data_IF_582257255593
#
_entry.id   IF_582257255593
#
_cell.length_a   1.000
_cell.length_b   1.000
_cell.length_c   1.000
_cell.angle_alpha   90.00
_cell.angle_beta   90.00
_cell.angle_gamma   90.00
#
_symmetry.space_group_name_H-M   'P 1'
#
loop_
_entity.id
_entity.type
_entity.pdbx_description
1 polymer ?
#
# COMPACT_ATOMS: atom_id res chain seq x y z
N UNK A 1 -7.39 -50.87 -15.45
CA UNK A 1 -8.08 -49.92 -14.50
C UNK A 1 -6.97 -50.25 -13.44
N UNK A 2 -6.24 -49.39 -12.47
CA UNK A 2 -6.05 -48.91 -11.31
C UNK A 2 -7.26 -48.57 -10.42
N UNK A 3 -7.41 -49.60 -9.40
CA UNK A 3 -8.44 -48.39 -8.23
C UNK A 3 -7.82 -48.27 -6.90
N UNK A 4 -7.86 -47.15 -6.23
CA UNK A 4 -6.91 -46.61 -5.30
C UNK A 4 -8.56 -47.39 -3.61
N UNK A 5 -8.46 -48.52 -3.50
CA UNK A 5 -9.11 -48.81 -2.09
C UNK A 5 -8.12 -48.52 -0.91
N UNK A 6 -7.21 -48.13 -0.20
CA UNK A 6 -7.15 -47.98 0.76
C UNK A 6 -6.26 -46.14 0.96
N UNK A 7 -6.43 -44.99 1.59
CA UNK A 7 -6.20 -44.14 1.81
C UNK A 7 -5.86 -43.75 3.21
N UNK A 8 -4.79 -43.79 3.81
CA UNK A 8 -4.32 -43.61 5.23
C UNK A 8 -3.45 -42.19 5.36
N UNK A 9 -3.94 -41.19 5.96
CA UNK A 9 -3.76 -39.87 5.98
C UNK A 9 -3.17 -39.57 7.51
N UNK A 10 -3.31 -40.72 8.41
CA UNK A 10 -2.91 -40.04 10.17
C UNK A 10 -1.42 -39.58 10.00
N UNK A 11 -1.96 -39.05 11.41
CA UNK A 11 -0.36 -38.69 12.20
C UNK A 11 0.11 -37.27 11.26
N UNK A 12 -0.50 -36.54 10.56
CA UNK A 12 0.23 -35.46 9.87
C UNK A 12 -0.78 -34.14 10.35
N UNK A 13 -0.34 -32.87 9.77
CA UNK A 13 -0.52 -31.38 10.51
C UNK A 13 -1.53 -31.05 9.24
N UNK A 14 -2.57 -31.59 8.60
CA UNK A 14 -3.26 -31.34 7.35
C UNK A 14 -4.36 -30.18 8.08
N UNK A 15 -4.66 -28.89 7.30
CA UNK A 15 -5.32 -27.91 7.97
C UNK A 15 -6.46 -27.94 6.58
N UNK A 16 -7.85 -27.48 6.90
CA UNK A 16 -9.38 -26.93 6.12
C UNK A 16 -9.69 -28.38 5.97
N UNK A 17 -10.97 -27.67 4.92
CA UNK A 17 -11.30 -29.02 5.12
C UNK A 17 -11.11 -30.22 4.35
N UNK A 18 -11.96 -31.00 4.15
CA UNK A 18 -11.79 -32.70 3.15
C UNK A 18 -11.68 -32.32 1.77
N UNK A 19 -10.74 -32.26 1.35
CA UNK A 19 -10.82 -32.00 -0.47
C UNK A 19 -11.89 -32.90 -1.12
N UNK A 20 -12.30 -32.58 -2.30
CA UNK A 20 -13.41 -33.52 -2.98
C UNK A 20 -12.46 -34.93 -3.63
N UNK A 21 -13.04 -36.00 -2.79
CA UNK A 21 -12.27 -37.23 -3.40
C UNK A 21 -13.76 -38.20 -4.16
N UNK A 22 -14.55 -37.76 -4.79
CA UNK A 22 -15.75 -38.09 -5.14
C UNK A 22 -15.33 -38.95 -6.06
N UNK A 23 -14.15 -38.73 -7.07
CA UNK A 23 -14.24 -39.98 -7.34
C UNK A 23 -13.55 -41.11 -7.36
N UNK A 24 -13.04 -41.21 -6.14
CA UNK A 24 -12.46 -42.83 -5.86
C UNK A 24 -13.04 -43.76 -5.09
N UNK A 25 -14.60 -44.15 -6.24
CA UNK A 25 -15.07 -44.85 -6.44
C UNK A 25 -15.03 -46.16 -5.62
N UNK A 26 -13.29 -46.11 -5.88
CA UNK A 26 -13.27 -47.94 -5.29
C UNK A 26 -12.62 -48.04 -3.38
N UNK A 27 -12.65 -46.91 -3.25
CA UNK A 27 -12.24 -46.75 -1.48
C UNK A 27 -12.97 -47.21 -0.99
N UNK A 28 -12.27 -48.45 0.08
CA UNK A 28 -12.61 -49.20 1.37
C UNK A 28 -12.70 -48.63 2.44
N UNK A 29 -11.54 -48.38 2.24
CA UNK A 29 -10.82 -47.80 4.20
C UNK A 29 -10.22 -46.30 3.89
N UNK A 30 -10.61 -45.52 4.71
CA UNK A 30 -10.49 -43.90 4.57
C UNK A 30 -10.07 -43.25 5.98
N UNK A 31 -8.40 -43.12 6.32
CA UNK A 31 -7.73 -42.62 7.59
C UNK A 31 -7.38 -41.39 7.40
N UNK A 32 -8.28 -40.27 8.17
CA UNK A 32 -7.37 -39.03 8.49
C UNK A 32 -7.70 -38.57 9.62
N UNK A 33 -7.02 -39.57 10.37
CA UNK A 33 -7.19 -39.40 11.87
C UNK A 33 -5.88 -38.56 12.50
N UNK A 34 -5.80 -38.00 13.36
CA UNK A 34 -4.86 -37.10 14.15
C UNK A 34 -4.51 -36.37 13.25
N UNK A 35 -4.88 -34.83 13.05
CA UNK A 35 -4.85 -34.24 11.94
C UNK A 35 -5.31 -32.66 12.43
N UNK A 36 -5.06 -31.46 11.49
CA UNK A 36 -5.78 -30.46 11.70
C UNK A 36 -6.98 -30.18 11.32
N UNK A 37 -7.85 -31.31 10.47
CA UNK A 37 -8.74 -30.55 9.69
C UNK A 37 -9.93 -29.84 9.95
N UNK A 38 -10.64 -29.61 9.84
CA UNK A 38 -11.95 -28.48 9.81
C UNK A 38 -13.12 -28.51 8.66
N UNK A 39 -14.41 -28.04 9.92
CA UNK A 39 -15.38 -27.95 8.88
C UNK A 39 -16.36 -28.89 8.87
N UNK A 40 -17.12 -28.37 8.46
CA UNK A 40 -18.27 -29.98 8.01
C UNK A 40 -17.44 -31.06 7.27
N UNK A 41 -18.15 -32.76 8.01
CA UNK A 41 -17.77 -33.72 6.97
C UNK A 41 -19.13 -34.10 6.28
N UNK A 42 -17.89 -34.08 4.78
CA UNK A 42 -19.04 -33.94 3.50
C UNK A 42 -19.92 -34.94 3.57
N UNK A 43 -20.88 -34.81 3.05
CA UNK A 43 -21.98 -35.92 2.68
C UNK A 43 -21.98 -37.18 2.14
N UNK A 44 -21.24 -36.78 1.02
CA UNK A 44 -20.60 -37.83 -0.18
C UNK A 44 -19.53 -39.07 0.43
N UNK A 45 -19.32 -38.50 1.78
CA UNK A 45 -18.64 -40.08 2.48
C UNK A 45 -19.43 -41.29 2.58
N UNK A 46 -20.64 -40.90 2.51
CA UNK A 46 -21.84 -41.98 2.70
C UNK A 46 -21.84 -42.73 1.57
N UNK A 47 -21.53 -42.33 -0.56
CA UNK A 47 -21.93 -42.99 -0.66
C UNK A 47 -20.83 -43.52 -1.41
N UNK A 48 -19.68 -43.66 -0.37
CA UNK A 48 -18.92 -44.85 -0.73
C UNK A 48 -18.97 -46.21 -0.26
N UNK A 49 -18.90 -47.23 -0.78
CA UNK A 49 -18.63 -48.23 0.30
C UNK A 49 -17.54 -49.00 0.79
N UNK A 50 -17.01 -47.81 1.69
CA UNK A 50 -16.27 -47.69 3.08
C UNK A 50 -16.43 -49.34 3.71
N UNK A 51 -15.57 -49.85 4.28
CA UNK A 51 -15.49 -51.04 5.60
C UNK A 51 -15.08 -49.72 6.63
N UNK A 52 -13.98 -49.24 6.58
CA UNK A 52 -13.95 -48.63 7.66
C UNK A 52 -13.71 -46.76 7.16
N UNK A 53 -13.82 -45.71 8.30
CA UNK A 53 -13.75 -44.69 8.11
C UNK A 53 -13.33 -44.20 9.43
N UNK A 54 -12.24 -43.41 9.42
CA UNK A 54 -11.65 -42.95 10.90
C UNK A 54 -11.29 -41.39 10.87
N UNK A 55 -12.00 -40.65 10.99
CA UNK A 55 -11.69 -39.09 11.16
C UNK A 55 -11.71 -38.77 12.40
N UNK A 56 -11.38 -39.39 13.85
CA UNK A 56 -10.82 -38.82 14.62
C UNK A 56 -9.51 -38.24 15.01
N UNK A 57 -9.72 -37.37 16.47
CA UNK A 57 -8.69 -36.17 16.61
C UNK A 57 -8.55 -34.65 15.51
N UNK A 58 -9.12 -34.72 15.33
CA UNK A 58 -9.60 -33.52 14.28
C UNK A 58 -10.39 -32.02 14.95
N UNK A 59 -10.72 -31.00 14.13
CA UNK A 59 -11.10 -30.08 14.21
C UNK A 59 -12.82 -29.95 13.33
N UNK A 60 -13.41 -31.22 13.33
CA UNK A 60 -14.33 -30.86 12.48
C UNK A 60 -15.96 -30.21 13.36
N UNK A 61 -16.61 -29.87 12.66
CA UNK A 61 -18.11 -28.99 13.01
C UNK A 61 -19.42 -29.55 12.80
N UNK A 62 -20.35 -29.29 13.10
CA UNK A 62 -21.49 -29.34 12.99
C UNK A 62 -22.42 -30.62 12.83
N UNK A 63 -23.71 -31.00 11.71
CA UNK A 63 -24.26 -32.27 12.03
C UNK A 63 -23.56 -33.57 11.32
N UNK A 64 -23.41 -34.50 12.12
CA UNK A 64 -22.87 -35.51 11.49
C UNK A 64 -23.93 -36.47 10.04
N UNK A 65 -23.44 -36.60 8.93
CA UNK A 65 -24.49 -37.18 8.04
C UNK A 65 -25.03 -38.32 8.53
N UNK A 66 -26.37 -38.87 7.78
CA UNK A 66 -26.92 -39.87 8.76
C UNK A 66 -27.01 -41.18 7.68
N UNK A 67 -26.52 -41.60 6.54
CA UNK A 67 -26.64 -42.20 5.29
C UNK A 67 -25.00 -43.02 5.36
N UNK A 68 -25.40 -44.15 4.60
CA UNK A 68 -24.00 -45.01 4.73
C UNK A 68 -22.88 -45.30 5.21
N UNK A 69 -22.00 -45.15 5.88
CA UNK A 69 -21.13 -46.05 6.56
C UNK A 69 -21.34 -45.16 7.74
N UNK A 70 -21.78 -43.47 7.65
CA UNK A 70 -22.31 -42.91 8.99
C UNK A 70 -23.48 -43.87 10.09
N UNK A 71 -24.35 -45.15 9.13
CA UNK A 71 -25.10 -45.67 10.08
C UNK A 71 -24.24 -46.89 10.62
N UNK A 72 -23.41 -47.03 10.86
CA UNK A 72 -22.49 -48.46 11.18
C UNK A 72 -21.35 -47.70 12.27
N UNK A 73 -21.69 -47.79 13.53
CA UNK A 73 -21.10 -47.63 14.48
C UNK A 73 -19.90 -47.63 14.58
N UNK A 74 -19.61 -49.18 14.30
CA UNK A 74 -18.42 -50.02 14.61
C UNK A 74 -17.30 -49.80 13.07
N UNK A 75 -18.15 -49.14 12.02
CA UNK A 75 -16.66 -48.79 11.02
C UNK A 75 -16.51 -47.09 10.91
N UNK A 76 -17.10 -46.66 12.00
CA UNK A 76 -16.30 -45.63 12.23
C UNK A 76 -15.88 -44.76 13.15
N UNK A 77 -15.09 -43.87 12.99
CA UNK A 77 -14.82 -42.99 14.49
C UNK A 77 -14.44 -41.77 14.24
N UNK A 78 -15.14 -41.21 15.08
CA UNK A 78 -15.09 -39.23 14.91
C UNK A 78 -14.53 -38.74 16.19
N UNK A 79 -13.99 -39.28 17.47
CA UNK A 79 -13.50 -38.86 18.73
C UNK A 79 -13.06 -38.32 18.72
N UNK A 80 -12.47 -37.34 19.58
CA UNK A 80 -12.23 -35.76 19.24
C UNK A 80 -11.97 -34.53 18.43
N UNK A 81 -13.29 -34.94 17.77
CA UNK A 81 -14.06 -33.76 17.50
C UNK A 81 -15.12 -33.12 18.13
N UNK A 82 -14.39 -31.94 18.99
CA UNK A 82 -15.56 -31.22 19.63
C UNK A 82 -17.05 -30.92 19.40
N UNK A 83 -17.03 -30.29 18.51
CA UNK A 83 -17.94 -29.27 17.63
C UNK A 83 -18.79 -30.04 17.09
N UNK A 84 -18.47 -31.19 16.60
CA UNK A 84 -19.62 -32.69 15.57
C UNK A 84 -21.12 -32.67 16.92
N UNK A 85 -21.88 -33.07 16.09
CA UNK A 85 -23.48 -33.24 16.63
C UNK A 85 -24.49 -34.21 15.92
N UNK A 86 -25.38 -34.71 16.12
CA UNK A 86 -26.05 -35.54 15.40
C UNK A 86 -25.39 -36.73 15.68
N UNK A 87 -25.27 -37.88 14.44
CA UNK A 87 -25.53 -38.77 13.97
C UNK A 87 -25.99 -40.04 14.62
N UNK A 88 -25.51 -41.32 14.60
CA UNK A 88 -25.87 -42.42 15.34
C UNK A 88 -25.72 -42.86 16.75
N UNK A 89 -27.17 -43.04 16.91
CA UNK A 89 -27.32 -43.09 18.68
C UNK A 89 -25.93 -43.41 19.51
N UNK A 90 -25.27 -44.86 18.75
CA UNK A 90 -24.31 -45.26 19.01
C UNK A 90 -22.83 -44.77 19.40
N UNK A 91 -23.14 -43.04 18.03
CA UNK A 91 -21.77 -42.78 18.75
C UNK A 91 -21.89 -41.50 19.99
N UNK A 92 -22.87 -41.53 20.51
CA UNK A 92 -23.06 -40.31 21.79
C UNK A 92 -22.76 -39.24 21.31
N UNK A 93 -23.10 -38.45 20.48
CA UNK A 93 -22.61 -36.99 20.23
C UNK A 93 -23.55 -36.21 20.61
N UNK A 94 -23.35 -34.97 21.35
CA UNK A 94 -24.73 -33.80 21.29
C UNK A 94 -25.68 -34.16 20.26
N UNK A 95 -26.77 -33.71 20.61
CA UNK A 95 -28.41 -33.41 19.97
C UNK A 95 -27.70 -32.10 19.24
N UNK A 96 -27.84 -31.55 17.91
CA UNK A 96 -27.82 -30.45 16.90
C UNK A 96 -28.78 -29.67 18.16
N UNK A 97 -28.63 -28.39 17.88
CA UNK A 97 -29.31 -27.65 19.12
C UNK A 97 -30.22 -26.67 17.51
N UNK A 98 -31.29 -27.01 16.59
CA UNK A 98 -31.94 -26.21 16.05
C UNK A 98 -32.49 -24.99 17.16
N UNK A 99 -31.51 -23.62 16.24
CA UNK A 99 -32.52 -22.20 15.92
C UNK A 99 -33.58 -22.65 15.35
N UNK A 100 -34.03 -22.30 15.69
CA UNK A 100 -35.90 -22.53 15.34
C UNK A 100 -35.16 -21.47 14.20
N UNK A 101 -35.29 -21.29 12.29
CA UNK A 101 -36.22 -20.75 11.69
C UNK A 101 -37.86 -21.64 11.76
N UNK A 102 -38.51 -20.99 12.71
CA UNK A 102 -40.26 -20.99 12.47
C UNK A 102 -40.91 -20.50 13.47
N UNK A 103 -41.22 -18.98 13.75
CA UNK A 103 -42.10 -18.20 14.11
C UNK A 103 -43.12 -17.27 13.42
N UNK A 104 -44.30 -18.12 12.94
CA UNK A 104 -45.20 -17.30 12.63
C UNK A 104 -45.52 -15.66 13.21
N UNK A 105 -46.03 -14.94 12.69
CA UNK A 105 -45.83 -13.46 13.36
C UNK A 105 -46.64 -12.65 11.79
N UNK A 106 -47.15 -11.72 12.81
CA UNK A 106 -48.46 -11.25 11.91
C UNK A 106 -48.26 -10.33 10.56
N UNK A 107 -49.13 -10.12 9.35
CA UNK A 107 -48.76 -9.90 7.87
C UNK A 107 -49.11 -8.55 7.65
N UNK A 108 -49.32 -7.67 8.85
CA UNK A 108 -48.77 -6.25 8.67
C UNK A 108 -47.41 -5.49 8.87
N UNK A 109 -46.12 -6.04 9.35
CA UNK A 109 -45.26 -4.88 9.70
C UNK A 109 -44.47 -5.59 7.85
N UNK A 110 -44.26 -6.78 7.59
CA UNK A 110 -43.95 -6.83 6.35
C UNK A 110 -43.95 -6.33 5.29
N UNK A 111 -45.28 -5.55 5.08
CA UNK A 111 -44.85 -4.35 3.80
C UNK A 111 -44.13 -3.46 4.09
N UNK A 112 -43.78 -2.98 5.39
CA UNK A 112 -42.84 -1.92 5.74
C UNK A 112 -41.78 -2.05 5.83
N UNK A 113 -41.00 -3.36 5.96
CA UNK A 113 -39.46 -3.92 6.23
C UNK A 113 -39.32 -3.99 4.28
N UNK A 114 -39.87 -4.84 3.97
CA UNK A 114 -39.84 -4.93 2.19
C UNK A 114 -39.78 -3.70 1.50
N UNK A 115 -40.77 -2.92 1.85
CA UNK A 115 -40.60 -1.70 1.36
C UNK A 115 -38.79 -0.77 1.86
N UNK A 116 -38.85 -0.79 3.17
CA UNK A 116 -37.33 -0.14 3.97
C UNK A 116 -35.95 -1.07 3.11
N UNK A 117 -36.45 -2.41 3.06
CA UNK A 117 -35.18 -3.23 2.46
C UNK A 117 -35.18 -2.80 0.34
N UNK A 118 -35.93 -2.79 0.32
CA UNK A 118 -36.05 -2.62 -1.33
C UNK A 118 -35.94 -1.56 -1.45
N UNK A 119 -36.37 -0.05 0.03
CA UNK A 119 -35.88 1.28 -0.66
C UNK A 119 -33.84 1.50 -0.30
N UNK A 120 -34.12 0.56 0.40
CA UNK A 120 -31.84 0.30 0.83
C UNK A 120 -31.64 0.09 -0.32
N UNK A 121 -31.97 -1.25 -0.71
CA UNK A 121 -31.85 -2.37 -2.00
C UNK A 121 -31.83 -0.87 -3.17
N UNK A 122 -32.29 -0.66 -3.64
CA UNK A 122 -32.69 0.70 -4.78
C UNK A 122 -32.17 1.81 -4.65
N UNK A 123 -31.42 2.35 -3.71
CA UNK A 123 -30.53 3.36 -2.88
C UNK A 123 -29.30 2.78 -2.79
N UNK A 124 -28.88 1.44 -2.70
CA UNK A 124 -27.45 1.13 -2.66
C UNK A 124 -27.32 0.89 -4.11
N UNK A 125 -28.34 0.22 -4.90
CA UNK A 125 -27.78 -0.29 -6.48
C UNK A 125 -27.80 1.73 -7.04
N UNK A 126 -28.92 2.58 -6.57
CA UNK A 126 -28.43 3.70 -7.45
C UNK A 126 -27.32 4.03 -6.98
N UNK A 127 -27.05 4.01 -5.79
CA UNK A 127 -25.48 4.23 -5.22
C UNK A 127 -24.33 3.64 -5.91
N UNK A 128 -24.61 2.72 -6.43
CA UNK A 128 -23.30 1.49 -6.90
C UNK A 128 -24.00 2.30 -8.48
N UNK A 129 -24.45 2.67 -8.89
CA UNK A 129 -24.99 3.18 -10.37
C UNK A 129 -24.36 4.75 -10.56
N UNK A 130 -24.49 4.89 -9.55
CA UNK A 130 -23.85 6.68 -9.38
C UNK A 130 -22.16 6.46 -8.99
N UNK A 131 -21.79 5.73 -8.65
CA UNK A 131 -20.15 4.94 -8.37
C UNK A 131 -19.92 4.86 -9.67
N UNK A 132 -20.46 3.48 -10.36
CA UNK A 132 -20.74 3.09 -11.82
C UNK A 132 -20.25 4.26 -12.31
N UNK A 133 -21.34 5.25 -12.35
CA UNK A 133 -21.47 5.57 -13.64
C UNK A 133 -20.19 6.78 -13.23
N UNK A 134 -19.93 7.45 -12.11
CA UNK A 134 -18.85 8.72 -11.48
C UNK A 134 -17.23 7.87 -12.01
N UNK A 135 -17.40 5.96 -11.77
CA UNK A 135 -16.20 5.42 -12.07
C UNK A 135 -16.31 5.28 -13.50
N UNK A 136 -17.38 5.28 -14.37
CA UNK A 136 -17.67 5.50 -15.94
C UNK A 136 -17.24 6.90 -16.08
N UNK A 137 -17.36 7.89 -15.27
CA UNK A 137 -17.40 9.42 -15.83
C UNK A 137 -15.59 9.83 -15.16
N UNK A 138 -15.25 9.24 -14.16
CA UNK A 138 -13.74 9.33 -14.38
C UNK A 138 -12.93 7.99 -15.11
N UNK A 139 -13.62 7.14 -15.99
CA UNK A 139 -13.20 6.32 -17.07
C UNK A 139 -13.77 6.99 -18.47
N UNK A 140 -14.52 7.85 -18.73
CA UNK A 140 -14.55 8.87 -20.16
C UNK A 140 -13.83 9.88 -19.74
N UNK A 141 -13.25 10.32 -18.33
CA UNK A 141 -12.09 11.39 -18.32
C UNK A 141 -10.87 10.50 -18.28
N UNK A 142 -10.45 9.29 -17.94
CA UNK A 142 -9.68 8.46 -17.65
C UNK A 142 -9.49 7.21 -18.60
N UNK A 143 -10.14 6.89 -19.63
CA UNK A 143 -10.17 6.11 -20.58
C UNK A 143 -10.15 6.65 -22.23
N UNK A 144 -9.26 7.17 -22.60
CA UNK A 144 -9.06 6.63 -23.55
C UNK A 144 -8.10 5.39 -23.31
N UNK A 145 -8.86 4.23 -23.77
CA UNK A 145 -8.23 2.80 -23.62
C UNK A 145 -7.71 2.91 -25.04
N UNK A 146 -6.87 3.39 -24.70
CA UNK A 146 -5.58 3.06 -26.17
C UNK A 146 -4.92 1.92 -25.60
N UNK A 147 -4.94 0.54 -26.28
CA UNK A 147 -4.30 -0.55 -25.90
C UNK A 147 -2.86 0.30 -26.62
N UNK A 148 -2.10 -0.01 -25.58
CA UNK A 148 -0.46 0.13 -25.20
C UNK A 148 -0.01 -0.66 -26.12
N UNK A 149 -0.28 -0.68 -27.92
CA UNK A 149 0.95 -0.48 -28.49
C UNK A 149 1.62 0.66 -28.28
N UNK A 150 3.01 0.47 -27.72
CA UNK A 150 3.75 1.56 -27.36
C UNK A 150 3.54 2.96 -28.20
N UNK A 151 2.73 3.58 -28.30
CA UNK A 151 2.82 4.73 -29.21
C UNK A 151 4.63 5.53 -29.06
N UNK A 152 4.86 5.26 -30.24
CA UNK A 152 6.26 5.45 -30.69
C UNK A 152 6.44 7.16 -30.86
N UNK A 153 7.10 7.92 -29.85
CA UNK A 153 6.83 9.63 -29.31
C UNK A 153 7.93 9.69 -30.32
N UNK A 154 8.22 10.83 -30.84
CA UNK A 154 9.35 11.35 -31.59
C UNK A 154 9.23 12.60 -31.11
N UNK A 155 10.67 12.59 -31.47
CA UNK A 155 11.45 14.24 -30.88
C UNK A 155 11.00 15.56 -30.97
N UNK A 156 10.21 15.56 -32.83
CA UNK A 156 9.35 16.49 -33.02
C UNK A 156 7.99 16.69 -32.73
N UNK A 157 7.00 15.30 -32.56
CA UNK A 157 5.88 15.63 -31.43
C UNK A 157 6.47 16.01 -29.86
N UNK A 158 7.64 15.91 -29.26
CA UNK A 158 7.67 16.62 -27.85
C UNK A 158 8.13 18.12 -27.85
N UNK A 159 8.69 18.58 -29.05
CA UNK A 159 9.32 19.51 -29.46
C UNK A 159 7.90 20.80 -29.57
N UNK A 160 7.52 19.79 -30.04
CA UNK A 160 5.49 20.77 -30.61
C UNK A 160 5.27 20.91 -29.16
N UNK A 161 4.94 19.97 -28.39
CA UNK A 161 4.21 19.44 -27.51
C UNK A 161 4.49 20.22 -26.61
N UNK A 162 5.56 20.72 -26.19
CA UNK A 162 6.27 21.73 -25.29
C UNK A 162 6.98 23.18 -25.61
N UNK A 163 6.09 23.64 -26.91
CA UNK A 163 6.48 24.50 -27.10
C UNK A 163 8.17 25.19 -27.34
N UNK A 164 9.23 24.23 -28.03
CA UNK A 164 10.30 23.99 -29.03
C UNK A 164 10.89 23.87 -27.21
N UNK A 165 10.48 23.47 -26.10
CA UNK A 165 10.88 23.30 -24.87
C UNK A 165 11.47 24.54 -24.13
N UNK A 166 10.17 25.53 -24.62
CA UNK A 166 10.40 26.63 -23.88
C UNK A 166 10.04 26.59 -22.06
N UNK A 167 11.34 28.11 -21.49
CA UNK A 167 11.45 28.20 -20.44
C UNK A 167 10.19 28.19 -19.33
N UNK A 168 9.15 28.95 -20.23
CA UNK A 168 7.99 28.80 -19.43
C UNK A 168 7.07 27.84 -19.13
N UNK A 169 7.62 26.50 -19.98
CA UNK A 169 6.87 25.49 -19.34
C UNK A 169 7.96 24.85 -18.87
N UNK A 170 9.26 24.66 -18.41
CA UNK A 170 10.36 24.09 -17.60
C UNK A 170 9.39 24.08 -16.03
N UNK A 171 9.34 22.72 -15.87
CA UNK A 171 8.92 22.44 -14.36
C UNK A 171 9.84 22.32 -13.17
N UNK A 172 11.49 22.15 -13.46
CA UNK A 172 12.25 21.54 -13.01
C UNK A 172 13.53 21.58 -13.47
N UNK A 173 14.96 21.78 -13.00
CA UNK A 173 16.31 20.96 -13.81
C UNK A 173 17.12 20.46 -12.80
N UNK A 174 17.44 19.23 -12.99
CA UNK A 174 18.15 18.33 -12.26
C UNK A 174 19.73 18.77 -12.89
N UNK A 175 21.10 18.04 -12.21
CA UNK A 175 21.65 17.74 -13.02
C UNK A 175 21.95 16.73 -14.51
N UNK A 176 21.57 15.63 -14.55
CA UNK A 176 21.25 14.54 -15.82
C UNK A 176 20.40 15.30 -16.93
N UNK A 177 19.28 15.96 -16.26
CA UNK A 177 18.13 15.97 -17.04
C UNK A 177 17.32 17.67 -16.95
N UNK A 178 16.24 18.70 -17.42
CA UNK A 178 15.35 19.11 -17.33
C UNK A 178 13.58 18.64 -18.06
N UNK A 179 13.22 19.13 -17.04
CA UNK A 179 11.54 18.19 -17.22
C UNK A 179 10.59 19.49 -17.31
N UNK A 180 9.96 19.43 -18.02
CA UNK A 180 8.94 20.20 -18.97
C UNK A 180 7.51 19.90 -19.24
N UNK A 181 6.81 20.85 -19.15
CA UNK A 181 5.33 20.55 -19.01
C UNK A 181 5.04 20.52 -20.78
N UNK A 182 4.46 19.32 -21.14
CA UNK A 182 3.72 19.28 -22.70
C UNK A 182 2.37 19.14 -22.50
N UNK A 183 2.25 20.00 -23.61
CA UNK A 183 0.10 19.30 -23.85
C UNK A 183 0.20 18.96 -25.60
N UNK A 184 -0.69 17.63 -25.60
CA UNK A 184 -1.33 17.29 -26.77
C UNK A 184 -2.39 17.76 -27.68
N UNK A 185 -2.45 18.51 -28.26
CA UNK A 185 -3.35 20.18 -28.71
C UNK A 185 -4.67 18.65 -29.03
N UNK A 186 -4.38 17.19 -29.66
CA UNK A 186 -5.43 16.09 -30.43
C UNK A 186 -6.25 15.96 -29.39
N UNK A 187 -5.99 15.92 -27.87
CA UNK A 187 -6.69 15.10 -26.82
C UNK A 187 -6.72 16.26 -25.79
N UNK A 188 -5.94 17.35 -25.39
CA UNK A 188 -5.83 17.97 -24.21
C UNK A 188 -5.26 17.49 -23.34
N UNK A 189 -4.47 16.15 -23.30
CA UNK A 189 -3.60 15.58 -22.38
C UNK A 189 -2.42 16.91 -22.06
N UNK A 190 -2.10 16.57 -21.18
CA UNK A 190 -1.39 17.05 -20.40
C UNK A 190 0.13 15.87 -19.91
N UNK A 191 1.17 16.40 -19.67
CA UNK A 191 2.23 15.25 -19.16
C UNK A 191 3.66 16.09 -18.89
N UNK A 192 4.29 15.25 -18.34
CA UNK A 192 5.65 15.82 -18.22
C UNK A 192 6.64 15.17 -18.52
N UNK A 193 7.52 16.12 -19.41
CA UNK A 193 8.69 15.39 -20.30
C UNK A 193 10.14 15.79 -19.76
N UNK A 194 10.62 14.43 -19.20
CA UNK A 194 12.31 14.24 -18.66
C UNK A 194 13.13 14.16 -19.99
N UNK A 195 13.35 15.77 -20.45
CA UNK A 195 14.28 15.58 -21.32
C UNK A 195 16.20 15.47 -20.84
N UNK A 196 16.87 14.41 -21.22
CA UNK A 196 18.24 14.25 -20.44
C UNK A 196 19.25 14.80 -20.89
N UNK A 197 20.39 16.07 -20.52
CA UNK A 197 21.26 15.72 -20.99
C UNK A 197 22.28 15.25 -21.16
N UNK A 198 22.07 14.82 -22.44
CA UNK A 198 23.47 13.45 -23.23
C UNK A 198 24.77 14.16 -22.90
N UNK A 199 25.55 15.48 -22.74
CA UNK A 199 26.48 15.79 -22.43
C UNK A 199 27.02 15.71 -21.06
N UNK A 200 25.77 15.29 -20.22
CA UNK A 200 26.65 15.03 -18.74
C UNK A 200 27.18 13.93 -18.88
N UNK A 201 28.14 12.86 -18.25
CA UNK A 201 28.70 12.14 -17.93
C UNK A 201 27.63 11.35 -16.82
N UNK A 202 26.81 10.15 -17.28
CA UNK A 202 25.84 9.62 -16.61
C UNK A 202 24.76 9.48 -17.18
N UNK A 203 24.29 10.59 -17.94
CA UNK A 203 23.25 10.89 -18.31
C UNK A 203 22.47 9.96 -19.32
N UNK A 204 22.83 9.60 -19.47
CA UNK A 204 22.72 8.04 -20.94
C UNK A 204 22.27 6.95 -20.32
N UNK A 205 22.97 7.11 -19.10
CA UNK A 205 23.05 5.23 -18.05
C UNK A 205 21.52 5.71 -17.55
N UNK A 206 21.64 6.83 -16.64
CA UNK A 206 20.22 7.38 -15.81
C UNK A 206 18.72 6.78 -17.07
N UNK A 207 18.91 7.59 -18.25
CA UNK A 207 17.83 6.96 -18.49
C UNK A 207 17.63 5.51 -19.09
N UNK A 208 18.56 4.79 -19.80
CA UNK A 208 18.26 3.79 -19.68
C UNK A 208 17.67 2.30 -18.12
N UNK A 209 18.17 3.21 -17.31
CA UNK A 209 17.97 2.42 -15.89
C UNK A 209 16.50 2.68 -15.64
N UNK A 210 16.12 4.62 -15.69
CA UNK A 210 14.99 4.61 -15.63
C UNK A 210 14.18 3.29 -16.67
N UNK A 211 13.93 3.63 -18.02
CA UNK A 211 13.81 3.26 -18.99
C UNK A 211 13.16 1.45 -18.56
N UNK A 212 14.28 1.14 -17.48
CA UNK A 212 14.09 -0.38 -17.28
C UNK A 212 13.36 -0.58 -15.91
N UNK A 213 13.38 0.55 -15.33
CA UNK A 213 12.28 0.63 -13.83
C UNK A 213 10.83 0.76 -14.35
N UNK A 214 11.14 1.37 -16.08
CA UNK A 214 9.06 1.52 -16.81
C UNK A 214 8.81 -0.05 -16.32
N UNK A 215 9.39 -0.51 -16.93
CA UNK A 215 9.02 -2.13 -17.84
C UNK A 215 8.23 -3.23 -17.08
N UNK A 216 9.08 -3.04 -15.32
CA UNK A 216 8.09 -3.88 -14.78
C UNK A 216 8.01 -3.37 -13.37
N UNK A 217 7.90 -1.93 -12.53
CA UNK A 217 7.45 -1.42 -11.73
C UNK A 217 5.68 -0.79 -11.76
N UNK A 218 5.04 -1.18 -10.88
CA UNK A 218 3.34 -0.70 -10.62
C UNK A 218 3.33 -0.26 -9.44
N UNK A 219 2.94 0.71 -9.11
CA UNK A 219 2.56 1.04 -7.87
C UNK A 219 2.20 2.37 -7.61
N UNK A 220 0.92 2.58 -6.62
CA UNK A 220 0.43 4.11 -6.31
C UNK A 220 1.10 4.86 -6.18
N UNK A 221 1.71 4.87 -5.51
CA UNK A 221 2.56 6.04 -4.93
C UNK A 221 4.02 6.03 -5.55
N UNK A 222 4.14 5.78 -7.00
CA UNK A 222 5.11 5.75 -7.55
C UNK A 222 5.15 6.37 -9.05
N UNK A 223 5.67 7.34 -9.62
CA UNK A 223 4.99 8.26 -10.55
C UNK A 223 5.27 7.09 -11.69
N UNK A 224 4.06 7.56 -12.59
CA UNK A 224 3.89 6.36 -13.86
C UNK A 224 4.54 7.18 -14.88
N UNK A 225 5.74 6.17 -16.09
CA UNK A 225 5.63 6.81 -16.82
C UNK A 225 5.05 5.79 -18.06
N UNK A 226 4.64 6.76 -18.83
CA UNK A 226 3.86 7.08 -19.61
C UNK A 226 4.53 5.75 -21.01
N UNK A 227 5.93 6.47 -21.45
CA UNK A 227 6.77 6.26 -22.39
C UNK A 227 7.56 6.99 -22.63
N UNK A 228 8.90 6.25 -23.62
CA UNK A 228 10.03 6.87 -23.77
C UNK A 228 10.34 7.26 -24.94
N UNK A 229 11.19 8.16 -25.16
CA UNK A 229 11.47 8.78 -26.56
C UNK A 229 13.36 8.64 -26.88
N UNK A 230 13.70 8.42 -27.54
CA UNK A 230 15.07 8.09 -28.12
C UNK A 230 15.29 7.63 -29.42
N UNK A 231 15.83 8.94 -30.14
CA UNK A 231 16.31 9.08 -31.30
C UNK A 231 16.97 10.39 -32.00
N UNK A 232 16.93 11.61 -32.63
CA UNK A 232 17.65 12.05 -32.78
C UNK A 232 16.96 13.71 -33.20
N UNK A 233 17.59 14.75 -33.12
CA UNK A 233 17.38 15.99 -33.19
C UNK A 233 17.64 16.52 -34.28
N UNK A 234 16.84 17.55 -34.38
CA UNK A 234 16.97 17.66 -36.63
C UNK A 234 18.16 17.95 -36.77
N UNK A 235 19.24 17.99 -35.97
CA UNK A 235 20.59 18.44 -35.85
C UNK A 235 21.29 17.16 -35.95
N UNK A 236 20.84 16.38 -35.93
CA UNK A 236 21.59 14.98 -35.54
C UNK A 236 22.39 14.40 -34.55
N UNK A 237 22.04 15.86 -33.37
CA UNK A 237 22.60 15.18 -32.05
C UNK A 237 21.40 13.89 -31.57
N UNK A 238 21.65 12.92 -30.56
CA UNK A 238 20.95 11.80 -29.87
C UNK A 238 20.02 12.88 -28.99
N UNK A 239 18.85 12.41 -28.90
CA UNK A 239 18.24 12.91 -28.32
C UNK A 239 17.34 11.44 -27.04
N UNK A 240 16.89 11.99 -25.89
CA UNK A 240 16.54 10.51 -25.40
C UNK A 240 15.81 11.53 -24.35
N UNK A 241 14.43 11.11 -23.94
CA UNK A 241 13.41 11.67 -23.23
C UNK A 241 12.37 10.32 -22.61
N UNK A 242 11.94 10.93 -21.51
CA UNK A 242 10.91 10.08 -20.59
C UNK A 242 9.49 10.74 -20.42
N UNK A 243 8.43 10.37 -20.31
CA UNK A 243 7.37 10.75 -20.52
C UNK A 243 6.51 10.64 -19.72
N UNK A 244 6.01 10.98 -18.29
CA UNK A 244 5.16 10.82 -17.39
C UNK A 244 4.11 11.64 -17.48
N UNK A 245 3.32 11.02 -16.24
CA UNK A 245 1.93 11.88 -16.14
C UNK A 245 2.12 12.87 -15.49
N UNK A 246 1.20 13.84 -15.88
CA UNK A 246 1.78 15.01 -15.26
C UNK A 246 1.18 15.36 -13.83
N UNK A 247 1.52 16.07 -13.02
CA UNK A 247 0.69 16.12 -11.42
C UNK A 247 0.62 17.22 -11.00
N UNK A 248 -0.90 17.65 -10.62
CA UNK A 248 -1.11 18.75 -11.00
C UNK A 248 -0.81 19.73 -9.51
N UNK A 249 -0.68 19.47 -8.32
CA UNK A 249 -0.06 19.63 -7.12
C UNK A 249 1.51 19.99 -7.26
N UNK A 250 2.48 20.11 -8.26
CA UNK A 250 3.80 19.72 -8.28
C UNK A 250 4.40 19.18 -6.97
N UNK A 251 5.41 19.55 -7.17
CA UNK A 251 6.37 18.83 -5.76
C UNK A 251 6.28 19.08 -4.45
N UNK A 252 6.44 17.92 -3.06
CA UNK A 252 6.37 18.92 -1.76
C UNK A 252 7.44 19.28 -1.17
N UNK A 253 8.12 20.26 -1.78
CA UNK A 253 9.23 21.10 -1.85
C UNK A 253 8.32 22.33 -1.98
N UNK A 254 8.05 22.23 -2.72
CA UNK A 254 6.48 23.91 -3.01
C UNK A 254 5.69 23.98 -1.92
N UNK A 255 5.09 22.75 -1.47
CA UNK A 255 4.67 23.08 -0.41
C UNK A 255 4.84 23.10 1.07
N UNK A 256 6.27 22.51 1.36
CA UNK A 256 6.76 23.15 2.69
C UNK A 256 7.53 24.19 2.90
N UNK A 257 8.44 24.45 1.87
CA UNK A 257 9.05 25.73 1.28
C UNK A 257 8.74 26.55 0.11
N UNK A 258 7.34 27.51 0.34
CA UNK A 258 7.36 28.00 -0.64
C UNK A 258 8.20 29.62 -0.98
N UNK A 259 8.68 29.75 -2.37
CA UNK A 259 9.84 30.91 -2.72
C UNK A 259 8.46 31.61 -2.74
N UNK A 260 9.75 32.89 -1.71
CA UNK A 260 8.88 34.34 -2.25
C UNK A 260 8.98 35.19 -3.14
N UNK A 261 8.03 35.15 -4.33
CA UNK A 261 8.31 36.07 -5.29
C UNK A 261 7.51 35.39 -6.31
N UNK A 262 6.91 36.01 -7.86
CA UNK A 262 6.58 37.41 -7.92
C UNK A 262 4.88 37.67 -8.69
N UNK A 263 3.84 36.48 -8.44
CA UNK A 263 3.10 36.72 -9.21
C UNK A 263 2.34 36.56 -8.17
N UNK A 264 1.76 36.32 -7.03
CA UNK A 264 0.88 36.05 -6.02
C UNK A 264 -0.80 36.82 -6.01
N UNK A 265 -1.52 36.97 -7.64
CA UNK A 265 -2.68 37.18 -7.60
C UNK A 265 -3.81 35.82 -7.32
N UNK A 266 -4.55 36.42 -6.03
CA UNK A 266 -5.26 35.79 -5.88
C UNK A 266 -5.37 33.97 -5.27
N UNK A 267 -4.24 33.74 -4.87
CA UNK A 267 -4.14 32.15 -4.88
C UNK A 267 -3.81 31.79 -3.51
N UNK A 268 -4.65 30.87 -3.17
CA UNK A 268 -4.73 30.30 -1.18
C UNK A 268 -3.31 30.29 -1.45
N UNK A 269 -2.43 30.22 -0.28
CA UNK A 269 -1.52 29.69 0.28
C UNK A 269 -1.37 28.31 0.37
N UNK A 270 -0.57 27.89 -0.05
CA UNK A 270 -0.35 26.84 -0.21
C UNK A 270 0.17 25.80 1.38
N UNK A 271 -0.83 24.75 1.62
CA UNK A 271 -0.81 24.78 3.22
C UNK A 271 -0.72 23.21 3.05
N UNK A 272 -0.13 22.09 4.23
CA UNK A 272 -0.42 21.15 4.27
C UNK A 272 -0.65 20.89 5.75
N UNK A 273 -2.17 20.53 6.11
CA UNK A 273 -2.50 20.32 7.67
C UNK A 273 -1.65 19.19 8.00
N UNK A 274 -1.85 18.60 9.48
CA UNK A 274 -1.65 17.60 10.47
C UNK A 274 -1.57 16.20 9.09
N UNK A 275 -2.76 16.07 8.66
CA UNK A 275 -2.87 14.88 8.66
C UNK A 275 -2.24 15.02 6.79
N UNK A 276 -2.78 15.96 6.60
CA UNK A 276 -2.58 15.90 5.23
C UNK A 276 -0.63 15.50 4.89
N UNK A 277 -0.02 15.85 5.51
CA UNK A 277 1.53 15.62 6.00
C UNK A 277 1.77 14.13 6.67
N UNK A 278 0.86 13.21 7.76
CA UNK A 278 0.82 12.23 7.81
C UNK A 278 0.56 11.11 6.77
N UNK A 279 -0.45 11.55 5.68
CA UNK A 279 -0.63 10.37 4.96
C UNK A 279 0.32 10.50 3.70
N UNK A 280 0.95 11.83 3.30
CA UNK A 280 2.17 11.75 2.38
C UNK A 280 3.09 11.05 3.08
N UNK A 281 3.61 11.36 4.11
CA UNK A 281 4.33 10.20 4.66
C UNK A 281 4.43 9.15 4.49
N UNK A 282 3.23 8.61 4.93
CA UNK A 282 3.00 6.94 4.74
C UNK A 282 2.90 6.40 2.83
N UNK A 283 2.40 7.39 2.61
CA UNK A 283 2.73 6.88 0.88
C UNK A 283 4.43 6.74 0.60
N UNK A 284 4.60 8.13 0.77
CA UNK A 284 6.52 7.87 0.43
C UNK A 284 7.44 6.65 1.21
N UNK A 285 6.61 6.16 2.54
CA UNK A 285 7.33 5.23 3.41
C UNK A 285 6.35 3.67 2.49
N UNK A 286 5.41 3.34 1.87
CA UNK A 286 4.76 2.98 0.88
C UNK A 286 5.82 2.41 -0.33
N UNK A 287 5.72 3.98 -0.74
CA UNK A 287 6.63 3.15 -2.08
C UNK A 287 7.83 3.26 -2.23
N UNK A 288 8.97 3.45 -0.39
CA UNK A 288 10.25 2.89 -0.26
C UNK A 288 10.17 1.16 -0.07
N UNK A 289 9.10 1.10 0.66
CA UNK A 289 8.89 -0.49 1.17
C UNK A 289 8.75 -1.54 -0.06
N UNK A 290 8.04 -0.84 -0.97
CA UNK A 290 7.55 -1.60 -2.53
C UNK A 290 9.01 -2.25 -3.40
N UNK A 291 9.91 -0.77 -3.53
CA UNK A 291 11.10 -0.69 -3.90
C UNK A 291 11.86 -1.73 -3.01
N UNK A 292 12.17 -1.59 -1.61
CA UNK A 292 12.85 -2.33 -0.94
C UNK A 292 12.86 -3.96 -0.86
N UNK A 293 11.86 -4.53 -0.54
CA UNK A 293 11.38 -5.58 -0.50
C UNK A 293 10.30 -6.23 -1.83
N UNK A 294 9.49 -5.59 -2.13
CA UNK A 294 8.96 -6.23 -3.17
C UNK A 294 9.23 -6.45 -5.00
N UNK A 295 10.44 -5.79 -5.51
CA UNK A 295 10.83 -5.83 -6.38
C UNK A 295 11.62 -6.87 -6.62
N UNK A 296 11.72 -7.67 -7.90
CA UNK A 296 12.99 -8.78 -8.01
C UNK A 296 13.78 -8.59 -7.72
N UNK A 297 14.65 -7.23 -7.82
CA UNK A 297 15.76 -6.78 -7.40
C UNK A 297 15.71 -5.78 -6.18
N UNK A 298 16.01 -5.81 -5.45
CA UNK A 298 15.95 -4.68 -4.06
C UNK A 298 16.49 -3.29 -4.87
N UNK A 299 15.79 -2.31 -5.33
CA UNK A 299 15.72 -0.77 -5.24
C UNK A 299 16.03 0.11 -4.32
N UNK A 300 17.26 0.78 -4.66
CA UNK A 300 17.79 1.44 -3.72
C UNK A 300 17.70 3.06 -4.12
N UNK A 301 17.05 3.85 -3.78
CA UNK A 301 16.20 5.28 -4.19
C UNK A 301 17.38 6.12 -4.41
N UNK A 302 18.30 6.20 -3.77
CA UNK A 302 19.48 7.09 -3.32
C UNK A 302 19.28 8.77 -2.83
N UNK A 303 18.31 9.53 -4.02
CA UNK A 303 18.01 10.92 -3.14
C UNK A 303 16.69 11.39 -3.02
N UNK A 304 16.07 10.48 -1.96
CA UNK A 304 14.96 11.13 -1.05
C UNK A 304 15.16 12.11 -0.45
N UNK A 305 14.34 13.18 -1.53
CA UNK A 305 14.23 14.53 -0.81
C UNK A 305 12.33 15.46 -0.99
N UNK A 306 12.21 16.51 -0.88
CA UNK A 306 11.17 16.91 -0.83
C UNK A 306 10.87 16.91 -2.48
N UNK A 307 11.69 17.54 -2.86
CA UNK A 307 11.69 18.05 -4.62
C UNK A 307 11.25 16.74 -5.25
N UNK A 308 11.62 15.49 -4.68
CA UNK A 308 11.38 14.29 -4.90
C UNK A 308 9.86 13.56 -5.66
N UNK A 309 8.80 14.19 -4.05
CA UNK A 309 7.98 13.73 -4.01
C UNK A 309 6.99 14.51 -4.71
N UNK A 310 6.30 14.11 -5.90
CA UNK A 310 5.18 14.90 -6.39
C UNK A 310 3.72 14.37 -5.82
N UNK A 311 3.13 15.34 -5.85
CA UNK A 311 1.62 15.72 -5.22
C UNK A 311 0.61 15.11 -6.38
N UNK A 312 -0.57 14.15 -6.83
CA UNK A 312 -1.19 14.63 -7.62
C UNK A 312 -2.74 15.54 -7.44
N UNK A 313 -3.98 15.45 -7.89
CA UNK A 313 -5.16 16.64 -7.78
C UNK A 313 -5.43 15.67 -6.34
N UNK A 314 -5.09 14.71 -5.67
CA UNK A 314 -6.05 14.39 -4.35
C UNK A 314 -5.30 14.47 -3.79
N UNK A 315 -4.06 15.07 -3.67
CA UNK A 315 -2.61 15.28 -2.88
C UNK A 315 -1.99 13.89 -2.34
N UNK A 316 -2.39 12.65 -2.69
CA UNK A 316 -1.50 11.63 -2.86
C UNK A 316 -0.10 11.27 -3.02
N UNK A 317 1.06 11.57 -2.67
CA UNK A 317 2.61 11.20 -2.85
C UNK A 317 3.14 10.45 -3.84
N UNK A 318 2.92 10.55 -4.62
CA UNK A 318 4.23 9.54 -5.78
C UNK A 318 5.36 10.34 -5.61
N UNK A 319 6.62 9.24 -5.43
CA UNK A 319 8.24 9.19 -5.79
C UNK A 319 8.37 8.98 -6.87
N UNK A 320 9.27 9.96 -7.45
CA UNK A 320 9.93 10.17 -8.88
C UNK A 320 11.26 9.42 -8.20
N UNK A 321 11.07 8.05 -8.58
CA UNK A 321 12.33 7.06 -8.77
C UNK A 321 13.77 7.80 -9.77
N UNK A 322 14.48 8.22 -9.39
CA UNK A 322 15.81 8.25 -9.89
C UNK A 322 16.67 8.24 -9.00
N UNK A 323 17.74 7.84 -10.23
CA UNK A 323 19.18 7.61 -9.79
C UNK A 323 19.45 6.51 -9.02
N UNK A 324 20.65 5.46 -9.58
CA UNK A 324 20.88 4.03 -9.05
C UNK A 324 22.28 5.02 -9.12
N UNK A 325 22.81 4.89 -7.38
CA UNK A 325 24.15 5.31 -7.62
C UNK A 325 25.17 4.04 -8.35
N UNK A 326 26.37 4.92 -9.06
CA UNK A 326 27.21 4.19 -9.28
C UNK A 326 28.27 4.17 -8.83
N UNK A 327 29.07 3.50 -7.48
CA UNK A 327 30.34 3.81 -7.41
C UNK A 327 30.64 3.35 -6.15
N UNK A 328 29.62 3.52 -4.92
CA UNK A 328 28.94 3.35 -3.51
C UNK A 328 28.75 2.07 -3.04
N UNK A 329 28.81 1.33 -1.76
CA UNK A 329 27.80 0.13 -1.80
C UNK A 329 26.29 0.90 -1.25
N UNK A 330 25.57 0.90 -2.27
CA UNK A 330 24.37 1.37 -1.84
C UNK A 330 23.33 0.58 -0.82
N UNK A 331 23.09 1.33 -0.51
CA UNK A 331 22.24 0.17 0.80
C UNK A 331 20.52 0.93 1.02
N UNK A 332 19.67 0.21 1.10
CA UNK A 332 18.66 0.04 1.34
C UNK A 332 18.39 1.17 2.62
N UNK A 333 19.35 1.09 3.46
CA UNK A 333 19.27 1.96 4.76
C UNK A 333 20.06 3.31 4.73
N UNK A 334 20.03 3.97 3.52
CA UNK A 334 20.81 4.87 3.20
C UNK A 334 19.28 5.77 2.62
N UNK A 335 18.27 5.22 2.00
CA UNK A 335 17.21 5.96 1.87
C UNK A 335 16.54 5.63 3.27
N UNK A 336 16.42 4.84 4.13
CA UNK A 336 15.86 4.88 5.68
C UNK A 336 16.00 6.06 6.27
N UNK A 337 17.52 6.85 6.05
CA UNK A 337 18.07 7.81 6.69
C UNK A 337 17.40 8.84 5.83
N UNK A 338 17.50 8.91 4.92
CA UNK A 338 16.81 10.31 3.76
C UNK A 338 15.52 10.53 4.15
N UNK A 339 14.89 9.12 4.66
CA UNK A 339 13.47 9.25 5.08
C UNK A 339 13.27 9.91 6.17
N UNK A 340 14.11 9.24 7.20
CA UNK A 340 14.09 10.03 8.35
C UNK A 340 14.06 11.47 8.78
N UNK A 341 14.83 12.00 7.61
CA UNK A 341 15.21 13.65 7.20
C UNK A 341 14.15 14.21 6.81
N UNK A 342 13.34 13.83 5.78
CA UNK A 342 12.60 14.02 5.54
C UNK A 342 11.22 14.45 5.91
N UNK A 343 10.79 13.40 6.84
CA UNK A 343 10.15 13.17 7.73
C UNK A 343 10.07 14.47 9.00
N UNK A 344 11.36 15.05 9.61
CA UNK A 344 11.58 15.52 10.35
C UNK A 344 11.93 17.09 9.77
N UNK A 345 11.42 17.16 8.22
CA UNK A 345 11.90 18.38 7.45
C UNK A 345 10.33 18.69 7.25
N UNK A 346 9.55 17.64 7.29
CA UNK A 346 7.67 17.77 6.94
C UNK A 346 7.45 18.28 8.05
N UNK A 347 7.90 18.03 9.43
CA UNK A 347 6.61 18.39 10.59
C UNK A 347 7.70 19.66 11.15
N UNK A 348 8.92 20.01 10.97
CA UNK A 348 9.49 21.20 11.11
C UNK A 348 9.02 22.51 10.26
N UNK A 349 8.98 22.26 8.72
CA UNK A 349 8.85 23.11 8.11
C UNK A 349 11.02 23.51 7.55
N UNK A 350 11.78 23.08 8.59
CA UNK A 350 12.83 23.52 7.96
C UNK A 350 13.59 22.81 7.09
N UNK A 351 14.63 23.58 6.39
CA UNK A 351 15.25 22.59 4.95
C UNK A 351 16.68 22.15 5.88
N UNK A 352 17.03 21.21 5.52
CA UNK A 352 18.59 20.59 6.13
C UNK A 352 19.54 20.99 5.96
N UNK A 353 19.17 22.21 5.01
CA UNK A 353 20.33 23.12 4.39
C UNK A 353 20.14 24.31 4.55
N UNK A 354 19.03 24.88 5.55
CA UNK A 354 19.12 26.23 6.18
C UNK A 354 20.58 26.70 6.76
N UNK A 355 20.48 28.17 6.85
CA UNK A 355 21.62 28.32 7.28
C UNK A 355 22.24 28.42 8.81
N UNK A 356 20.92 27.84 9.54
CA UNK A 356 21.05 27.58 10.88
C UNK A 356 21.63 26.50 11.41
N UNK A 357 21.73 25.57 10.30
CA UNK A 357 22.56 23.93 10.37
C UNK A 357 23.94 24.09 9.83
N UNK A 358 24.86 24.56 10.60
CA UNK A 358 26.26 24.83 10.35
C UNK A 358 27.12 24.47 11.74
N UNK A 359 28.13 24.43 11.39
CA UNK A 359 29.30 23.90 12.84
C UNK A 359 28.96 22.52 13.26
N UNK A 360 28.28 21.97 12.90
CA UNK A 360 28.20 20.08 13.19
C UNK A 360 26.66 20.33 13.71
N UNK A 361 25.77 20.91 13.73
CA UNK A 361 24.04 21.09 14.02
C UNK A 361 23.81 20.88 12.75
N UNK A 362 23.08 19.85 12.50
CA UNK A 362 21.80 19.19 11.67
C UNK A 362 20.29 19.38 11.89
N UNK A 363 19.36 18.71 11.16
CA UNK A 363 18.19 18.91 11.43
C UNK A 363 18.21 17.67 12.60
N UNK A 364 18.66 16.49 12.38
CA UNK A 364 18.57 15.58 13.28
C UNK A 364 18.53 16.20 14.91
N UNK A 365 20.00 16.54 15.05
CA UNK A 365 20.24 17.00 16.31
C UNK A 365 19.66 18.27 16.84
N UNK A 366 19.28 18.80 15.91
CA UNK A 366 18.48 20.10 16.16
C UNK A 366 16.78 19.76 17.28
N UNK A 367 16.09 18.69 16.39
CA UNK A 367 15.23 18.12 16.83
C UNK A 367 15.33 17.17 17.87
N UNK A 368 16.33 16.61 17.77
CA UNK A 368 16.57 15.74 19.17
C UNK A 368 16.46 16.65 20.28
N UNK A 369 17.17 17.67 20.28
CA UNK A 369 17.52 18.67 21.52
C UNK A 369 16.25 19.12 22.39
N UNK A 370 14.83 19.14 21.47
CA UNK A 370 13.92 19.35 21.40
C UNK A 370 12.62 18.31 22.05
N UNK A 371 12.77 16.90 21.62
CA UNK A 371 12.31 15.89 22.32
C UNK A 371 12.14 15.50 23.73
N UNK A 372 11.72 14.91 24.17
CA UNK A 372 10.08 14.78 23.75
C UNK A 372 9.20 16.40 24.10
N UNK A 373 9.86 17.04 24.89
CA UNK A 373 9.18 18.02 25.72
C UNK A 373 8.60 19.44 25.06
N UNK A 374 9.59 19.87 24.14
CA UNK A 374 9.87 21.12 23.47
C UNK A 374 9.45 20.97 21.95
N UNK A 375 8.99 20.01 21.67
CA UNK A 375 8.28 19.66 20.00
C UNK A 375 7.70 20.59 19.65
N UNK A 376 6.45 21.07 19.99
CA UNK A 376 5.75 21.87 19.89
C UNK A 376 6.27 23.37 19.27
N UNK A 377 7.42 24.32 20.00
CA UNK A 377 8.09 24.83 19.61
C UNK A 377 8.78 25.02 18.10
N UNK A 378 9.14 23.46 17.98
CA UNK A 378 10.09 23.63 16.98
C UNK A 378 9.10 23.28 15.42
N UNK A 379 7.75 22.85 15.71
CA UNK A 379 6.79 22.34 14.77
C UNK A 379 6.46 23.72 13.72
N UNK A 380 6.36 23.10 12.36
CA UNK A 380 5.36 24.51 11.48
C UNK A 380 4.34 24.65 12.10
N UNK A 381 4.35 25.92 12.34
CA UNK A 381 3.35 26.46 13.16
C UNK A 381 1.28 26.75 12.06
N UNK A 382 1.99 26.50 11.03
CA UNK A 382 0.70 25.45 9.98
C UNK A 382 -0.49 24.84 10.85
N UNK A 383 0.60 23.44 10.99
CA UNK A 383 0.39 22.07 11.90
C UNK A 383 -0.47 22.86 13.13
N UNK A 384 -0.01 23.32 13.63
CA UNK A 384 -0.66 24.52 15.03
C UNK A 384 -2.26 25.02 15.21
N UNK A 385 -2.36 25.10 13.47
CA UNK A 385 -3.60 26.34 13.25
C UNK A 385 -4.80 26.07 12.46
N UNK A 386 -4.89 24.20 12.51
CA UNK A 386 -5.57 23.44 12.45
C UNK A 386 -6.73 23.33 13.73
N UNK A 387 -8.36 23.70 13.58
CA UNK A 387 -9.43 22.86 14.61
C UNK A 387 -9.65 22.03 14.56
N UNK A 388 -8.80 20.77 13.57
CA UNK A 388 -9.70 19.11 13.32
C UNK A 388 -8.96 18.74 14.81
N UNK A 389 -8.03 19.29 15.28
CA UNK A 389 -7.23 17.99 16.31
C UNK A 389 -6.71 18.67 17.03
N UNK A 390 -7.19 18.47 18.74
CA UNK A 390 -6.50 18.86 19.61
C UNK A 390 -4.80 19.06 20.26
N UNK A 391 -4.66 20.00 20.69
CA UNK A 391 -3.11 20.82 20.59
C UNK A 391 -2.34 18.78 21.48
N UNK A 392 -3.07 18.82 22.56
CA UNK A 392 -2.84 17.45 23.45
C UNK A 392 -2.36 16.01 22.44
N UNK A 393 -3.39 16.11 21.38
CA UNK A 393 -3.24 14.99 20.35
C UNK A 393 -2.25 14.86 19.70
N UNK A 394 -1.72 16.24 19.41
CA UNK A 394 -0.89 16.50 17.86
C UNK A 394 0.31 16.54 18.93
N UNK A 395 0.88 17.14 20.06
CA UNK A 395 1.73 16.92 21.02
C UNK A 395 2.08 15.36 21.01
N UNK A 396 1.03 14.13 20.84
CA UNK A 396 1.14 12.78 21.05
C UNK A 396 1.86 12.27 20.31
N UNK A 397 0.95 12.70 18.74
CA UNK A 397 0.94 12.30 17.34
C UNK A 397 2.94 12.74 16.64
N UNK A 398 2.99 14.10 17.38
CA UNK A 398 4.51 14.68 17.01
C UNK A 398 5.35 13.51 17.83
N UNK A 399 5.16 13.26 18.44
CA UNK A 399 6.78 12.86 19.60
C UNK A 399 6.61 11.26 18.73
N UNK A 400 5.66 10.55 18.86
CA UNK A 400 5.48 9.46 17.83
C UNK A 400 5.74 9.35 16.40
N UNK A 401 5.69 10.88 15.55
CA UNK A 401 6.40 10.64 14.41
C UNK A 401 7.66 10.81 14.03
N UNK A 402 8.45 11.98 15.64
CA UNK A 402 9.64 12.23 15.65
C UNK A 402 10.58 11.05 15.63
N UNK A 403 9.63 10.42 16.89
CA UNK A 403 10.38 8.79 17.36
C UNK A 403 10.79 7.83 15.94
N UNK A 404 9.97 7.50 15.04
CA UNK A 404 9.68 6.93 13.69
C UNK A 404 11.31 7.98 12.97
N UNK A 405 10.94 9.20 12.86
CA UNK A 405 12.39 9.93 12.29
C UNK A 405 13.60 10.02 12.82
N UNK A 406 13.83 9.88 14.12
CA UNK A 406 14.93 9.49 14.58
C UNK A 406 15.71 8.48 14.76
N UNK A 407 14.79 7.44 14.73
CA UNK A 407 15.18 6.31 14.64
C UNK A 407 15.27 5.69 13.11
N UNK A 408 14.54 6.41 12.12
CA UNK A 408 15.53 6.36 10.74
C UNK A 408 16.33 6.78 10.18
N UNK A 409 16.79 8.06 10.93
CA UNK A 409 18.04 8.51 10.69
C UNK A 409 19.04 8.58 11.97
N UNK A 410 19.33 7.78 12.84
CA UNK A 410 20.47 7.27 13.42
C UNK A 410 21.90 6.84 12.20
N UNK A 411 22.86 7.08 13.39
CA UNK A 411 23.89 7.15 12.33
C UNK A 411 24.23 5.76 12.17
N UNK A 412 24.36 5.07 12.46
CA UNK A 412 24.69 3.45 12.29
C UNK A 412 23.44 3.07 11.33
N UNK A 413 23.56 2.65 10.71
CA UNK A 413 23.22 1.75 9.64
C UNK A 413 22.15 0.50 10.26
N UNK A 414 22.55 -0.20 10.98
CA UNK A 414 22.62 -1.26 11.47
C UNK A 414 21.01 -1.14 12.86
N UNK A 415 20.92 -0.05 13.05
CA UNK A 415 20.04 0.36 14.30
C UNK A 415 18.61 1.16 13.94
N UNK A 416 18.59 1.86 12.70
CA UNK A 416 17.55 1.81 11.94
C UNK A 416 16.33 0.98 11.66
N UNK A 417 15.45 1.53 11.31
CA UNK A 417 14.17 0.86 11.29
C UNK A 417 13.95 0.36 10.21
N UNK A 418 12.93 -0.87 9.84
CA UNK A 418 13.16 -1.76 8.84
C UNK A 418 11.83 -0.75 8.00
N UNK A 419 11.94 -0.73 6.99
CA UNK A 419 11.21 0.48 5.99
C UNK A 419 9.79 -0.48 6.30
N UNK A 420 9.36 -1.41 6.31
CA UNK A 420 8.01 -2.32 6.66
C UNK A 420 6.91 -2.13 8.03
N UNK A 421 8.34 -1.99 9.23
CA UNK A 421 7.95 -1.24 10.74
C UNK A 421 7.93 0.07 10.49
N UNK A 422 8.33 1.31 9.65
CA UNK A 422 8.33 2.48 9.99
C UNK A 422 6.50 2.84 9.12
N UNK A 423 6.42 1.87 7.99
CA UNK A 423 5.07 1.96 7.53
C UNK A 423 4.20 1.44 8.59
N UNK A 424 4.13 0.23 9.25
CA UNK A 424 3.34 0.15 10.57
C UNK A 424 3.10 0.66 11.70
N UNK A 425 3.89 1.39 12.03
CA UNK A 425 3.91 2.62 12.84
C UNK A 425 3.63 3.71 12.45
N UNK A 426 3.62 4.31 10.83
CA UNK A 426 3.13 5.78 10.72
C UNK A 426 1.61 5.49 10.40
N UNK A 427 1.67 4.01 10.07
CA UNK A 427 -0.14 3.71 9.76
C UNK A 427 -0.79 3.79 11.42
N UNK A 428 -0.16 3.26 12.46
CA UNK A 428 -1.08 3.13 13.64
C UNK A 428 -1.00 4.45 14.26
N UNK A 429 -0.29 5.29 14.24
CA UNK A 429 -0.22 6.89 14.21
C UNK A 429 -1.83 7.32 13.88
N UNK A 430 -1.34 7.39 12.53
CA UNK A 430 -2.58 8.12 11.67
C UNK A 430 -3.99 7.46 12.05
N UNK A 431 -3.95 5.84 12.18
CA UNK A 431 -5.38 5.68 12.84
C UNK A 431 -6.26 5.75 14.03
N UNK A 432 -4.32 6.38 15.23
CA UNK A 432 -5.13 7.09 16.24
C UNK A 432 -5.58 8.06 16.36
N UNK A 433 -5.25 8.80 14.84
CA UNK A 433 -5.83 10.44 15.11
C UNK A 433 -7.45 10.00 14.40
N UNK A 434 -7.48 9.34 13.51
CA UNK A 434 -8.84 9.08 13.27
C UNK A 434 -9.55 8.89 13.62
N UNK A 435 -9.66 7.92 14.96
CA UNK A 435 -10.66 7.63 16.17
C UNK A 435 -10.80 5.87 16.20
N UNK A 436 -10.42 5.07 14.88
CA UNK A 436 -10.35 3.61 13.81
C UNK A 436 -9.58 2.81 14.52
N UNK A 437 -10.12 2.57 15.99
CA UNK A 437 -9.39 1.56 16.83
C UNK A 437 -8.67 1.47 17.64
N UNK A 438 -8.51 0.69 19.37
CA UNK A 438 -8.13 0.50 20.33
C UNK A 438 -6.59 0.64 20.45
N UNK A 439 -6.14 1.43 21.71
CA UNK A 439 -4.89 1.02 22.52
C UNK A 439 -4.30 -0.01 22.24
N UNK A 440 -2.75 -0.01 21.49
CA UNK A 440 -1.80 -1.11 21.56
C UNK A 440 -1.13 0.00 22.54
N UNK A 441 -0.33 -0.97 23.08
CA UNK A 441 0.56 -0.16 23.98
C UNK A 441 1.57 0.88 23.26
N UNK A 442 2.09 2.26 23.00
CA UNK A 442 3.04 2.71 23.06
C UNK A 442 4.24 2.45 23.58
N UNK A 443 5.16 1.51 22.59
CA UNK A 443 6.37 1.03 22.62
C UNK A 443 7.39 1.97 22.76
N UNK A 444 7.55 2.28 24.18
CA UNK A 444 8.73 2.80 25.07
C UNK A 444 9.87 3.21 24.45
N UNK A 445 10.63 3.99 23.26
CA UNK A 445 11.53 4.20 22.75
C UNK A 445 12.89 4.09 23.86
N UNK A 446 13.81 3.32 23.89
CA UNK A 446 14.69 3.25 24.52
C UNK A 446 14.84 5.00 24.73
N UNK A 447 15.76 5.67 26.14
CA UNK A 447 16.08 6.47 26.53
C UNK A 447 17.71 6.46 26.08
N UNK A 448 17.82 7.41 24.56
CA UNK A 448 18.99 7.62 24.25
C UNK A 448 19.61 7.76 25.49
N UNK A 449 20.38 7.26 25.89
CA UNK A 449 21.00 7.66 27.42
C UNK A 449 22.22 8.69 27.09
N UNK A 450 21.85 9.61 27.81
CA UNK A 450 23.12 10.74 27.75
C UNK A 450 24.36 10.31 28.53
N UNK A 451 24.70 9.48 27.41
CA UNK A 451 26.43 9.30 27.98
C UNK A 451 27.34 9.35 26.49
N UNK A 452 28.26 10.26 26.88
CA UNK A 452 29.52 10.84 25.65
C UNK A 452 29.05 11.83 24.59
N UNK A 453 28.63 13.15 25.46
CA UNK A 453 29.49 14.52 24.45
C UNK A 453 30.84 14.81 24.61
#
# INVERSE_FOLDING_TARGET
>A
CVRLEELSLEGNYFRGSIPSLSSLRGLRLLDLSNNNLSGQVPQYLGDFDLQLLNLSFNSFEGSLPTEGIFKNASAISVLGNSKLCGGALELQLPKCTQKELNKSFPTSTFKLTISIVSGVLGLALLFCFIIFYSCKRKKTRLASSTNHSLVQVSYRSLYQATDGFCSANLLGKGGFASVYKGFMENNGAIFAVKVFNLLQRGASRSFLVECEVLKNFRHRNLVKVLTACSGFEDEGNDFKALIYEYMENGSLDDWLHPCPNEDMSYGETKKLNFLQRMNIAIDVACALEYLHNHSHESIVHCDLKPSNVLLDDELVAMLVTLEYGVGSKVSSSGDIFSFGILLLEMFTGKRPTDDMFRDGLDLHNFVLAAFPHRLLEILDPVLLESNEMKRDKIEECVNSVHGVGFTCSVELARDRMNIADVVAELQSIRNGISGTTRQKQVIAFPALSNEEY
#
